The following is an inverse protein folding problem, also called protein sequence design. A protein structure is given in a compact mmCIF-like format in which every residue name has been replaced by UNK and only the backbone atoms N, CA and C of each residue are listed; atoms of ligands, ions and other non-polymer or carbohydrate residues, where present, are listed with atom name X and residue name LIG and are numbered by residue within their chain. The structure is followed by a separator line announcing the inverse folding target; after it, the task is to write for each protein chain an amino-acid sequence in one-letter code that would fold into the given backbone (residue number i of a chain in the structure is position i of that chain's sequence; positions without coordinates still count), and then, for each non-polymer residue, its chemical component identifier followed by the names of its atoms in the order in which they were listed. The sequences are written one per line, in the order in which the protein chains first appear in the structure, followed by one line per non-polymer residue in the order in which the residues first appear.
data_IF_616203845653
#
_entry.id   IF_616203845653
#
_cell.length_a   1.000
_cell.length_b   1.000
_cell.length_c   1.000
_cell.angle_alpha   90.00
_cell.angle_beta   90.00
_cell.angle_gamma   90.00
#
_symmetry.space_group_name_H-M   'P 1'
#
loop_
_entity.id
_entity.type
_entity.pdbx_description
1 polymer ?
#
# COMPACT_ATOMS: atom_id res chain seq x y z
N UNK A 1 2.61 -1.13 -8.48
CA UNK A 1 1.41 -0.97 -7.23
C UNK A 1 0.45 -0.78 -7.28
N UNK A 2 -0.48 -1.03 -6.17
CA UNK A 2 -2.00 -0.48 -6.10
C UNK A 2 -2.49 0.49 -4.90
N UNK A 3 -2.95 1.61 -5.44
CA UNK A 3 -3.69 2.25 -4.48
C UNK A 3 -5.30 1.68 -4.37
N UNK A 4 -5.30 1.22 -3.52
CA UNK A 4 -6.91 0.97 -2.91
C UNK A 4 -7.80 1.90 -2.93
N UNK A 5 -8.98 1.90 -3.44
CA UNK A 5 -10.41 2.98 -3.22
C UNK A 5 -11.34 2.03 -2.40
N UNK A 6 -10.91 2.66 -0.87
CA UNK A 6 -11.77 1.84 0.26
C UNK A 6 -12.91 2.81 0.33
N UNK A 7 -12.55 4.68 0.50
CA UNK A 7 -13.50 5.36 0.46
C UNK A 7 -13.95 5.60 -1.20
N UNK A 8 -15.48 4.88 -1.30
CA UNK A 8 -16.09 5.63 -2.89
C UNK A 8 -16.69 7.87 -2.57
N UNK A 9 -16.48 7.78 -2.10
CA UNK A 9 -16.85 9.23 -2.25
C UNK A 9 -16.17 10.24 -3.65
N UNK A 10 -16.49 10.93 -4.02
CA UNK A 10 -16.02 11.90 -5.16
C UNK A 10 -14.30 12.17 -5.03
N UNK A 11 -15.12 12.75 -3.48
CA UNK A 11 -13.39 13.52 -3.27
C UNK A 11 -12.77 12.79 -2.89
N UNK A 12 -12.80 11.48 -2.57
CA UNK A 12 -11.54 10.62 -1.66
C UNK A 12 -11.30 9.69 -3.09
N UNK A 13 -11.91 9.32 -3.96
CA UNK A 13 -11.66 8.98 -5.22
C UNK A 13 -10.82 9.98 -6.21
N UNK A 14 -10.85 11.11 -5.79
CA UNK A 14 -10.02 12.24 -6.83
C UNK A 14 -8.62 11.91 -5.86
N UNK A 15 -8.43 12.02 -4.69
CA UNK A 15 -7.30 11.87 -3.78
C UNK A 15 -6.53 10.79 -4.06
N UNK A 16 -7.54 9.42 -4.32
CA UNK A 16 -6.35 8.22 -5.00
C UNK A 16 -5.88 8.78 -5.94
N UNK A 17 -6.15 9.15 -7.04
CA UNK A 17 -6.12 9.62 -8.00
C UNK A 17 -5.08 10.46 -8.34
N UNK A 18 -4.96 11.27 -7.58
CA UNK A 18 -3.70 12.08 -7.21
C UNK A 18 -2.54 11.35 -6.82
N UNK A 19 -2.90 10.39 -5.97
CA UNK A 19 -1.71 9.56 -5.37
C UNK A 19 -1.42 9.07 -6.68
N UNK A 20 -1.95 8.35 -7.28
CA UNK A 20 -1.37 7.46 -8.63
C UNK A 20 -0.65 8.46 -9.24
N UNK A 21 -1.05 9.66 -9.62
CA UNK A 21 -0.45 10.94 -10.31
C UNK A 21 0.81 11.12 -9.97
N UNK A 22 1.25 11.14 -8.84
CA UNK A 22 2.25 11.27 -7.79
C UNK A 22 3.60 10.81 -7.81
N UNK A 23 2.57 9.17 -7.98
CA UNK A 23 3.18 7.92 -7.82
C UNK A 23 4.04 7.48 -9.42
N UNK A 24 3.30 7.90 -10.23
CA UNK A 24 3.99 8.17 -11.71
C UNK A 24 4.98 9.15 -12.28
N UNK A 25 4.41 10.11 -11.87
CA UNK A 25 5.84 11.61 -11.93
C UNK A 25 7.05 11.31 -11.42
N UNK A 26 6.94 10.26 -10.26
CA UNK A 26 7.89 9.71 -9.75
C UNK A 26 8.83 8.49 -10.36
N UNK A 27 8.30 8.42 -11.42
CA UNK A 27 8.95 7.12 -12.14
C UNK A 27 8.36 5.84 -11.52
N UNK A 28 7.51 5.94 -10.50
CA UNK A 28 7.04 4.89 -9.89
C UNK A 28 5.64 3.83 -10.68
N UNK A 29 5.58 2.51 -11.06
CA UNK A 29 4.21 2.01 -11.60
C UNK A 29 3.45 1.80 -10.96
N UNK A 30 2.30 3.08 -10.42
CA UNK A 30 1.07 2.71 -10.00
C UNK A 30 0.13 2.60 -10.79
N UNK A 31 -0.97 1.74 -10.05
CA UNK A 31 -2.38 1.92 -10.53
C UNK A 31 -3.37 1.72 -9.47
N UNK A 32 -4.75 2.40 -9.96
CA UNK A 32 -5.89 2.32 -8.99
C UNK A 32 -6.49 1.11 -9.35
N UNK A 33 -7.14 1.07 -8.31
CA UNK A 33 -8.17 -0.20 -7.85
C UNK A 33 -9.60 0.56 -8.68
N UNK A 34 -9.97 0.03 -9.92
CA UNK A 34 -11.16 0.64 -10.41
C UNK A 34 -12.44 -0.84 -10.38
N UNK A 35 -13.00 -0.26 -9.50
CA UNK A 35 -13.94 -0.66 -8.78
C UNK A 35 -14.89 -0.43 -7.59
N UNK A 36 -16.20 -0.89 -6.94
CA UNK A 36 -16.50 -0.89 -5.69
C UNK A 36 -16.28 -2.04 -5.24
N UNK A 37 -15.26 -2.17 -4.32
CA UNK A 37 -15.21 -3.26 -3.53
C UNK A 37 -14.69 -2.88 -1.74
N UNK A 38 -15.20 -4.08 -1.32
CA UNK A 38 -14.32 -3.93 -0.19
C UNK A 38 -12.69 -4.42 -0.27
N UNK A 39 -12.28 -4.23 1.08
CA UNK A 39 -10.60 -4.65 1.14
C UNK A 39 -10.11 -5.87 0.77
N UNK A 40 -10.76 -6.35 0.65
CA UNK A 40 -10.40 -7.96 0.61
C UNK A 40 -10.18 -8.34 -0.88
N UNK A 41 -11.34 -7.70 -1.39
CA UNK A 41 -11.35 -8.01 -3.02
C UNK A 41 -9.98 -7.06 -3.75
N UNK A 42 -9.90 -5.99 -3.02
CA UNK A 42 -8.37 -5.43 -3.67
C UNK A 42 -7.41 -5.48 -3.33
N UNK A 43 -7.46 -6.49 -2.23
CA UNK A 43 -6.25 -6.99 -2.15
C UNK A 43 -5.69 -8.51 -2.56
N UNK A 44 -7.08 -9.19 -2.92
CA UNK A 44 -6.92 -10.15 -4.04
C UNK A 44 -6.31 -10.08 -5.26
N UNK A 45 -6.81 -8.75 -5.55
CA UNK A 45 -6.81 -7.71 -6.86
C UNK A 45 -4.98 -7.60 -7.14
N UNK A 46 -4.77 -7.08 -6.13
CA UNK A 46 -3.34 -6.62 -5.80
C UNK A 46 -1.90 -7.61 -6.11
N UNK A 47 -2.76 -9.05 -5.54
CA UNK A 47 -1.92 -10.57 -5.49
C UNK A 47 -1.94 -10.74 -7.02
N UNK A 48 -2.96 -11.11 -7.78
CA UNK A 48 -2.72 -11.38 -8.59
C UNK A 48 -1.79 -10.53 -10.03
N UNK A 49 -1.90 -9.08 -9.74
CA UNK A 49 -1.34 -8.54 -10.35
C UNK A 49 0.18 -8.46 -10.24
N UNK A 50 0.41 -8.94 -9.13
CA UNK A 50 2.03 -9.05 -8.71
C UNK A 50 2.35 -7.40 -7.88
N UNK A 51 1.59 -6.65 -7.53
CA UNK A 51 1.73 -5.97 -6.81
C UNK A 51 3.07 -6.02 -5.69
N UNK A 52 4.08 -5.63 -5.48
CA UNK A 52 4.89 -5.14 -4.47
C UNK A 52 4.56 -4.73 -3.35
N UNK A 53 3.53 -3.67 -3.58
CA UNK A 53 3.54 -2.93 -2.18
C UNK A 53 1.97 -2.42 -2.46
N UNK A 54 0.83 -2.21 -1.38
CA UNK A 54 -0.51 -1.13 -2.17
C UNK A 54 -0.64 0.13 -0.85
N UNK A 55 -1.48 0.70 -1.21
CA UNK A 55 -1.23 2.21 -0.50
C UNK A 55 -3.06 1.90 -0.19
N UNK A 56 -3.02 1.99 0.97
CA UNK A 56 -3.96 1.79 1.76
C UNK A 56 -4.29 3.35 2.99
N UNK A 57 -5.46 3.80 2.14
CA UNK A 57 -6.17 5.47 3.27
C UNK A 57 -7.87 4.99 3.27
N UNK A 58 -7.70 4.82 4.45
CA UNK A 58 -9.24 4.93 5.35
C UNK A 58 -9.62 6.13 5.19
N UNK A 59 -10.94 6.55 6.17
CA UNK A 59 -10.90 7.80 6.92
C UNK A 59 -10.49 8.21 8.28
N UNK A 60 -9.99 6.83 8.66
CA UNK A 60 -9.52 7.09 10.21
C UNK A 60 -7.56 8.15 9.55
N UNK A 61 -7.01 7.55 8.31
CA UNK A 61 -5.81 7.79 7.86
C UNK A 61 -5.76 9.43 7.60
N UNK A 62 -6.60 9.13 6.63
CA UNK A 62 -7.18 10.88 5.93
C UNK A 62 -7.25 11.66 7.39
N UNK A 63 -7.75 11.37 8.12
CA UNK A 63 -8.48 12.47 9.00
C UNK A 63 -6.94 12.94 9.68
N UNK A 64 -5.98 11.38 10.03
CA UNK A 64 -4.35 12.02 10.69
C UNK A 64 -3.51 12.49 9.68
N UNK A 65 -3.98 12.59 8.06
CA UNK A 65 -2.94 12.83 6.95
C UNK A 65 -2.13 12.17 6.61
N UNK A 66 -2.44 10.79 7.19
CA UNK A 66 -1.44 9.62 6.59
C UNK A 66 -1.79 8.41 5.82
N UNK A 67 -1.31 7.90 4.95
CA UNK A 67 -1.55 6.74 3.95
C UNK A 67 -0.83 5.51 5.22
N UNK A 68 -1.35 4.62 4.78
CA UNK A 68 -1.22 3.19 5.14
C UNK A 68 -0.30 2.82 3.65
N UNK A 69 1.03 1.58 4.25
CA UNK A 69 1.80 1.24 2.85
C UNK A 69 1.97 -0.22 3.63
N UNK A 70 1.37 -1.32 2.67
CA UNK A 70 1.57 -2.22 2.92
C UNK A 70 2.73 -3.59 2.02
N UNK A 71 3.77 -3.99 2.64
CA UNK A 71 4.77 -4.47 1.93
C UNK A 71 3.70 -6.30 1.29
N UNK A 72 3.56 -6.42 -0.08
CA UNK A 72 3.07 -7.37 -0.33
C UNK A 72 4.21 -8.90 -0.17
N UNK A 73 5.31 -8.17 -0.44
CA UNK A 73 6.20 -9.66 -0.69
C UNK A 73 6.98 -10.16 0.95
N UNK A 74 7.05 -8.76 1.88
CA UNK A 74 7.14 -9.25 2.78
C UNK A 74 6.41 -9.75 3.76
N UNK A 75 4.62 -9.61 3.24
CA UNK A 75 3.74 -10.16 3.96
C UNK A 75 4.17 -11.86 3.61
N UNK A 76 4.02 -11.82 2.57
CA UNK A 76 4.14 -13.48 2.21
C UNK A 76 4.90 -14.09 2.79
N UNK A 77 5.96 -13.03 2.94
CA UNK A 77 7.70 -14.30 3.83
C UNK A 77 6.98 -14.55 5.13
N UNK A 78 6.81 -13.29 5.77
CA UNK A 78 5.79 -13.44 7.02
C UNK A 78 4.62 -14.48 7.40
N UNK A 79 3.97 -14.75 6.00
CA UNK A 79 2.96 -16.04 6.31
C UNK A 79 3.56 -17.26 6.25
N UNK A 80 4.91 -17.00 5.97
CA UNK A 80 5.78 -18.70 5.80
C UNK A 80 6.29 -18.98 6.76
N UNK A 81 6.40 -17.59 7.97
CA UNK A 81 6.93 -18.12 9.54
C UNK A 81 6.34 -17.71 10.37
N UNK A 82 6.07 -19.28 11.06
CA UNK A 82 5.60 -19.38 12.37
C UNK A 82 5.87 -19.43 13.92
N UNK A 83 7.16 -19.48 14.02
CA UNK A 83 7.54 -19.67 15.18
C UNK A 83 7.98 -18.87 16.32
N UNK A 84 8.36 -17.37 15.80
CA UNK A 84 9.05 -16.60 16.91
C UNK A 84 8.35 -15.62 16.62
N UNK A 85 7.45 -15.17 17.60
CA UNK A 85 5.91 -14.22 17.66
C UNK A 85 6.79 -13.00 17.85
N UNK A 86 8.13 -12.43 18.45
CA UNK A 86 8.64 -11.16 18.54
C UNK A 86 8.96 -10.86 17.10
N UNK A 87 10.26 -12.02 16.37
CA UNK A 87 10.38 -11.91 14.99
C UNK A 87 9.22 -11.62 14.51
N UNK A 88 8.31 -12.26 14.58
CA UNK A 88 6.94 -12.23 13.92
C UNK A 88 5.86 -10.43 13.80
N UNK A 89 6.24 -10.07 15.00
CA UNK A 89 5.78 -8.98 15.26
C UNK A 89 6.44 -7.70 14.78
N UNK A 90 7.43 -7.90 14.72
CA UNK A 90 8.65 -7.08 14.50
C UNK A 90 8.87 -6.94 12.81
N UNK A 91 8.62 -8.02 12.09
CA UNK A 91 8.37 -8.22 10.62
C UNK A 91 7.15 -7.80 9.93
N UNK A 92 6.00 -7.64 10.78
CA UNK A 92 4.49 -7.57 10.64
C UNK A 92 4.96 -5.71 10.68
N UNK A 93 5.28 -5.52 11.60
CA UNK A 93 5.22 -3.43 11.46
C UNK A 93 6.11 -2.90 10.65
N UNK A 94 7.22 -4.16 9.89
CA UNK A 94 7.66 -3.23 8.92
C UNK A 94 6.97 -3.71 7.53
N UNK A 95 6.22 -5.12 7.29
CA UNK A 95 5.09 -5.08 6.57
C UNK A 95 4.07 -4.41 5.68
N UNK A 96 3.60 -3.37 7.57
CA UNK A 96 2.41 -2.19 7.16
C UNK A 96 2.57 -1.67 8.35
N UNK A 97 2.91 -0.33 7.59
CA UNK A 97 3.30 1.25 8.52
C UNK A 97 2.47 1.77 7.78
N UNK A 98 2.48 3.13 8.53
CA UNK A 98 1.46 4.68 8.41
C UNK A 98 3.14 5.21 8.02
N UNK A 99 2.65 6.34 6.87
CA UNK A 99 3.46 7.87 6.73
C UNK A 99 2.51 8.80 6.51
N UNK A 100 3.00 9.64 6.89
CA UNK A 100 2.44 11.54 6.63
C UNK A 100 2.17 10.85 4.87
N UNK A 101 1.29 11.66 4.23
CA UNK A 101 0.80 11.72 3.14
C UNK A 101 2.01 12.53 2.32
N UNK A 102 2.80 13.54 2.69
CA UNK A 102 4.30 13.85 1.83
C UNK A 102 5.20 12.58 1.68
N UNK A 103 4.93 11.66 2.83
CA UNK A 103 5.91 10.51 2.98
C UNK A 103 5.65 9.87 1.62
N UNK A 104 4.75 9.66 0.98
CA UNK A 104 4.15 8.27 0.06
C UNK A 104 5.30 7.57 -0.83
N UNK A 105 5.87 9.17 -1.59
CA UNK A 105 6.46 8.25 -2.80
C UNK A 105 7.98 7.51 -2.05
N UNK A 106 8.87 8.66 -1.12
CA UNK A 106 9.91 8.00 -0.30
C UNK A 106 9.60 6.29 0.18
N UNK A 107 8.82 6.48 0.83
CA UNK A 107 7.85 5.33 1.49
C UNK A 107 7.96 4.20 0.64
N UNK A 108 7.00 4.71 -0.10
CA UNK A 108 6.93 3.25 -1.68
C UNK A 108 8.62 2.75 -2.33
N UNK A 109 9.32 4.03 -2.42
CA UNK A 109 10.61 3.60 -3.14
C UNK A 109 11.61 2.82 -2.32
N UNK A 110 11.52 3.02 -0.83
CA UNK A 110 12.06 2.16 0.21
C UNK A 110 11.39 0.92 0.37
N UNK A 111 10.42 0.75 0.15
CA UNK A 111 9.62 -0.55 -0.25
C UNK A 111 10.66 -1.27 -1.41
N UNK A 112 10.44 -0.65 -2.54
CA UNK A 112 10.65 -1.28 -3.67
C UNK A 112 12.14 -1.71 -3.65
N UNK A 113 13.39 -0.33 -3.57
CA UNK A 113 14.56 -0.78 -3.17
C UNK A 113 14.66 -2.17 -2.44
N UNK A 114 13.72 -2.38 -1.20
CA UNK A 114 13.95 -3.69 -0.41
C UNK A 114 13.93 -5.01 -0.87
N UNK A 115 13.11 -4.63 -2.16
CA UNK A 115 12.88 -5.76 -2.91
C UNK A 115 13.84 -5.77 -4.18
N UNK A 116 14.70 -5.09 -4.30
CA UNK A 116 15.35 -4.54 -5.81
C UNK A 116 14.22 -4.32 -6.87
N UNK A 117 13.27 -4.13 -6.16
CA UNK A 117 12.26 -3.32 -7.22
C UNK A 117 12.70 -2.09 -8.24
N UNK A 118 12.39 -1.45 -9.49
CA UNK A 118 13.06 -0.16 -9.79
C UNK A 118 11.37 0.62 -9.91
#
# INVERSE_FOLDING_TARGET
MVVTTLDQEPARIADYQRMVATLRAAGIRAELYLGKGKFGPQMKYADKRNAPCVVIQGSDEKQKGEVQIKDLILGAEIAGLSRDRDDYLQKQAEAQFAVAEDGLVEAVRKVLARHGVA
#
